data_IF_142998214645
#
_entry.id   IF_142998214645
#
_cell.length_a   1.000
_cell.length_b   1.000
_cell.length_c   1.000
_cell.angle_alpha   90.00
_cell.angle_beta   90.00
_cell.angle_gamma   90.00
#
_symmetry.space_group_name_H-M   'P 1'
#
loop_
_entity.id
_entity.type
_entity.pdbx_description
1 polymer ?
#
# COMPACT_ATOMS: atom_id res chain seq x y z
N UNK A 1 -10.34 13.44 25.67
CA UNK A 1 -9.07 12.96 24.74
C UNK A 1 -8.89 11.58 24.43
N UNK A 2 -8.30 11.57 25.73
CA UNK A 2 -8.03 9.94 26.36
C UNK A 2 -9.15 8.68 26.10
N UNK A 3 -10.22 9.53 26.75
CA UNK A 3 -11.94 8.69 26.59
C UNK A 3 -12.18 8.46 25.27
N UNK A 4 -12.03 9.78 24.44
CA UNK A 4 -12.51 9.42 23.27
C UNK A 4 -11.72 8.92 22.27
N UNK A 5 -10.19 8.16 22.49
CA UNK A 5 -9.11 7.65 22.08
C UNK A 5 -9.99 6.08 22.53
N UNK A 6 -10.24 5.83 23.59
CA UNK A 6 -10.72 4.74 23.84
C UNK A 6 -11.93 4.24 23.36
N UNK A 7 -13.01 5.06 22.20
CA UNK A 7 -14.29 4.35 22.25
C UNK A 7 -13.34 3.95 20.65
N UNK A 8 -12.37 4.88 19.99
CA UNK A 8 -12.04 4.98 18.97
C UNK A 8 -11.34 3.41 18.68
N UNK A 9 -10.86 2.65 19.95
CA UNK A 9 -10.28 1.45 19.86
C UNK A 9 -11.19 0.07 20.50
N UNK A 10 -12.32 0.02 20.83
CA UNK A 10 -13.14 -0.51 20.70
C UNK A 10 -13.94 -1.19 19.64
N UNK A 11 -12.76 -2.57 18.41
CA UNK A 11 -13.78 -2.51 17.58
C UNK A 11 -14.98 -2.94 17.78
N UNK A 12 -15.68 -3.34 16.67
CA UNK A 12 -16.72 -3.74 16.85
C UNK A 12 -16.88 -5.22 16.80
N UNK A 13 -16.52 -5.91 16.89
CA UNK A 13 -16.91 -7.42 16.94
C UNK A 13 -17.85 -7.95 16.02
N UNK A 14 -16.83 -8.16 14.42
CA UNK A 14 -17.12 -8.51 13.39
C UNK A 14 -17.15 -10.07 12.96
N UNK A 15 -17.28 -10.85 13.89
CA UNK A 15 -17.76 -12.01 14.37
C UNK A 15 -19.44 -11.87 14.11
N UNK A 16 -19.90 -11.22 15.17
CA UNK A 16 -21.31 -10.90 15.45
C UNK A 16 -22.01 -10.13 14.41
N UNK A 17 -21.99 -9.83 13.26
CA UNK A 17 -22.32 -9.22 12.00
C UNK A 17 -22.67 -10.53 11.23
N UNK A 18 -24.08 -10.55 11.29
CA UNK A 18 -25.22 -11.44 10.89
C UNK A 18 -24.49 -11.72 9.28
N UNK A 19 -24.20 -12.85 8.86
CA UNK A 19 -24.22 -14.18 7.95
C UNK A 19 -24.70 -13.31 6.39
N UNK A 20 -25.73 -12.52 6.68
CA UNK A 20 -26.46 -11.70 5.17
C UNK A 20 -25.52 -10.70 5.07
N UNK A 21 -24.97 -9.87 5.83
CA UNK A 21 -23.68 -8.24 5.92
C UNK A 21 -22.95 -8.84 4.93
N UNK A 22 -22.50 -9.97 5.63
CA UNK A 22 -20.53 -10.52 4.72
C UNK A 22 -21.59 -11.15 3.40
N UNK A 23 -22.51 -12.22 3.52
CA UNK A 23 -22.99 -12.49 2.10
C UNK A 23 -22.93 -11.53 1.08
N UNK A 24 -23.75 -10.06 1.37
CA UNK A 24 -24.06 -8.98 0.63
C UNK A 24 -22.86 -8.47 0.46
N UNK A 25 -21.89 -8.10 1.64
CA UNK A 25 -20.13 -7.13 1.61
C UNK A 25 -19.79 -8.29 -0.02
N UNK A 26 -19.76 -9.45 0.61
CA UNK A 26 -18.90 -10.30 -0.50
C UNK A 26 -18.89 -10.37 -2.15
N UNK A 27 -20.45 -10.38 -2.52
CA UNK A 27 -20.73 -10.74 -3.17
C UNK A 27 -21.13 -8.64 -4.04
N UNK A 28 -21.42 -7.77 -3.46
CA UNK A 28 -20.85 -6.91 -3.74
C UNK A 28 -19.72 -6.18 -4.08
N UNK A 29 -18.37 -6.99 -3.56
CA UNK A 29 -17.12 -6.90 -3.78
C UNK A 29 -16.57 -7.97 -4.95
N UNK A 30 -17.50 -8.80 -5.34
CA UNK A 30 -17.24 -9.44 -5.98
C UNK A 30 -17.84 -8.77 -7.56
N UNK A 31 -19.12 -8.63 -7.50
CA UNK A 31 -19.62 -8.03 -8.73
C UNK A 31 -19.14 -7.14 -9.20
N UNK A 32 -18.72 -5.87 -8.04
CA UNK A 32 -17.86 -4.63 -8.35
C UNK A 32 -16.89 -4.73 -8.90
N UNK A 33 -15.61 -5.95 -8.90
CA UNK A 33 -14.55 -6.92 -9.43
C UNK A 33 -14.76 -6.56 -10.78
N UNK A 34 -16.20 -7.09 -11.37
CA UNK A 34 -16.51 -7.83 -12.30
C UNK A 34 -17.27 -6.63 -13.08
N UNK A 35 -18.16 -5.53 -12.58
CA UNK A 35 -19.10 -5.25 -13.30
C UNK A 35 -18.34 -3.64 -13.96
N UNK A 36 -17.68 -3.13 -14.50
CA UNK A 36 -17.57 -2.19 -14.73
C UNK A 36 -15.54 -1.62 -15.92
N UNK A 37 -14.70 -2.97 -15.31
CA UNK A 37 -13.84 -3.18 -16.39
C UNK A 37 -13.99 -2.84 -18.00
N UNK A 38 -14.77 -3.16 -18.71
CA UNK A 38 -15.20 -3.40 -19.72
C UNK A 38 -14.99 -2.12 -20.33
N UNK A 39 -15.17 -0.70 -20.34
CA UNK A 39 -15.11 0.77 -20.12
C UNK A 39 -13.39 0.68 -20.98
N UNK A 40 -13.01 0.74 -22.16
CA UNK A 40 -11.01 1.48 -22.47
C UNK A 40 -10.58 2.28 -21.92
N UNK A 41 -12.17 3.20 -21.81
CA UNK A 41 -11.53 4.81 -21.79
C UNK A 41 -10.57 5.20 -20.62
N UNK A 42 -11.06 4.50 -19.35
CA UNK A 42 -10.61 4.89 -18.29
C UNK A 42 -8.90 4.22 -17.29
N UNK A 43 -8.43 3.42 -18.34
CA UNK A 43 -7.46 2.22 -18.17
C UNK A 43 -6.33 3.00 -18.89
N UNK A 44 -6.38 4.29 -19.85
CA UNK A 44 -5.08 4.88 -20.45
C UNK A 44 -5.16 6.11 -19.52
N UNK A 45 -5.69 6.24 -18.22
CA UNK A 45 -5.45 7.47 -18.19
C UNK A 45 -4.87 7.65 -16.14
N UNK A 46 -3.62 7.22 -16.26
CA UNK A 46 -3.14 7.41 -14.93
C UNK A 46 -2.20 8.56 -14.68
N UNK A 47 -2.73 9.03 -13.13
CA UNK A 47 -2.40 10.19 -12.59
C UNK A 47 -0.70 10.00 -12.31
N UNK A 48 0.15 10.66 -12.12
CA UNK A 48 1.38 10.72 -12.07
C UNK A 48 1.64 11.88 -11.08
N UNK A 49 1.69 11.64 -9.78
CA UNK A 49 1.78 12.32 -8.65
C UNK A 49 3.59 12.29 -8.19
N UNK A 50 3.81 13.93 -7.92
CA UNK A 50 5.19 13.73 -7.78
C UNK A 50 5.50 14.57 -6.40
N UNK A 51 6.24 14.19 -5.59
CA UNK A 51 5.84 14.61 -4.05
C UNK A 51 7.58 14.62 -3.60
N UNK A 52 7.46 15.46 -2.63
CA UNK A 52 9.04 15.55 -2.10
C UNK A 52 8.69 14.83 -0.93
N UNK A 53 9.63 14.12 -0.28
CA UNK A 53 9.74 13.20 0.72
C UNK A 53 11.18 13.96 1.79
N UNK A 54 10.39 14.43 2.31
CA UNK A 54 11.59 15.00 3.43
C UNK A 54 11.78 14.32 4.80
N UNK A 55 12.94 14.27 4.94
CA UNK A 55 13.51 12.82 5.90
C UNK A 55 14.45 13.18 6.85
N UNK A 56 14.61 13.35 8.25
CA UNK A 56 15.45 13.39 9.15
C UNK A 56 16.76 12.84 9.15
N UNK A 57 17.79 13.30 9.29
CA UNK A 57 18.91 11.69 9.70
C UNK A 57 19.59 11.51 8.23
N UNK A 58 18.65 11.94 6.90
CA UNK A 58 18.62 11.17 5.74
C UNK A 58 20.57 11.15 5.27
N UNK A 59 21.08 10.49 4.78
CA UNK A 59 22.34 10.42 4.32
C UNK A 59 22.39 11.12 3.07
N UNK A 60 23.61 11.86 2.78
CA UNK A 60 23.52 12.91 2.11
C UNK A 60 23.74 11.99 0.39
N UNK A 61 24.16 11.10 0.43
CA UNK A 61 24.51 10.20 -0.99
C UNK A 61 22.70 9.57 -1.15
N UNK A 62 22.00 9.56 -0.16
CA UNK A 62 20.44 9.19 -0.61
C UNK A 62 19.53 10.24 -1.03
N UNK A 63 20.57 11.72 -0.84
CA UNK A 63 19.66 12.70 -1.27
C UNK A 63 19.09 12.80 -2.78
N UNK A 64 17.95 12.49 -2.91
CA UNK A 64 17.17 12.84 -4.80
C UNK A 64 16.93 11.59 -5.34
N UNK A 65 17.06 10.12 -4.27
CA UNK A 65 16.51 8.70 -4.61
C UNK A 65 15.13 9.12 -4.95
N UNK A 66 14.89 8.60 -6.23
CA UNK A 66 13.50 8.35 -6.56
C UNK A 66 12.72 7.08 -6.08
N UNK A 67 12.18 7.23 -5.31
CA UNK A 67 10.80 5.84 -5.09
C UNK A 67 9.82 6.16 -5.84
N UNK A 68 9.59 5.02 -6.12
CA UNK A 68 7.85 4.61 -7.08
C UNK A 68 7.10 3.97 -6.41
N UNK A 69 6.02 4.60 -5.90
CA UNK A 69 4.98 3.66 -5.63
C UNK A 69 3.53 3.30 -5.94
N UNK A 70 3.46 2.12 -6.12
CA UNK A 70 2.29 1.68 -6.92
C UNK A 70 1.81 0.83 -5.70
N UNK A 71 0.58 0.48 -5.71
CA UNK A 71 -0.62 0.01 -5.06
C UNK A 71 -1.52 -1.02 -5.62
N UNK A 72 -2.26 -1.97 -5.12
CA UNK A 72 -3.34 -2.14 -5.89
C UNK A 72 -3.45 -2.93 -7.08
N UNK A 73 -2.62 -3.48 -7.33
CA UNK A 73 -2.47 -4.32 -8.71
C UNK A 73 -3.81 -4.69 -9.46
N UNK A 74 -4.32 -5.81 -8.62
CA UNK A 74 -5.16 -6.70 -8.36
C UNK A 74 -5.57 -7.49 -9.72
N UNK A 75 -3.99 -7.94 -9.86
CA UNK A 75 -3.89 -8.72 -11.49
C UNK A 75 -4.62 -9.91 -11.34
N UNK A 76 -5.32 -10.27 -12.23
CA UNK A 76 -6.98 -11.00 -12.25
C UNK A 76 -7.23 -11.22 -13.98
N UNK A 77 -8.48 -12.25 -14.18
CA UNK A 77 -9.03 -11.96 -15.62
C UNK A 77 -9.87 -10.96 -16.28
N UNK A 78 -10.15 -9.80 -14.67
CA UNK A 78 -10.78 -8.79 -15.30
C UNK A 78 -9.85 -7.61 -15.19
N UNK A 79 -8.58 -7.74 -14.41
CA UNK A 79 -7.66 -6.82 -14.98
C UNK A 79 -6.43 -7.51 -15.93
N UNK A 80 -6.28 -7.32 -16.83
CA UNK A 80 -5.38 -7.70 -17.74
C UNK A 80 -4.04 -7.39 -18.05
N UNK A 81 -3.15 -8.24 -18.25
CA UNK A 81 -1.91 -7.89 -17.92
C UNK A 81 -1.59 -6.76 -18.88
N UNK A 82 -1.75 -7.05 -20.15
CA UNK A 82 -1.47 -5.92 -21.01
C UNK A 82 -1.22 -4.35 -20.72
N UNK A 83 -2.51 -4.10 -19.54
CA UNK A 83 -2.66 -2.91 -18.94
C UNK A 83 -1.48 -2.58 -18.04
N UNK A 84 -1.13 -3.75 -17.30
CA UNK A 84 -0.58 -3.43 -16.28
C UNK A 84 1.26 -3.47 -16.36
N UNK A 85 1.57 -4.42 -18.12
CA UNK A 85 2.67 -4.14 -18.42
C UNK A 85 3.27 -2.65 -19.27
N UNK A 86 1.40 -1.87 -19.70
CA UNK A 86 1.78 -0.39 -19.89
C UNK A 86 1.92 0.39 -19.17
N UNK A 87 1.74 -0.04 -17.56
CA UNK A 87 1.89 0.69 -16.64
C UNK A 87 3.00 0.52 -15.87
N UNK A 88 3.82 -0.49 -16.18
CA UNK A 88 5.22 -0.84 -16.18
C UNK A 88 6.05 -0.06 -16.88
N UNK A 89 5.68 0.11 -18.33
CA UNK A 89 6.51 1.00 -19.14
C UNK A 89 6.85 2.48 -18.93
N UNK A 90 5.22 2.92 -18.47
CA UNK A 90 5.62 4.24 -17.82
C UNK A 90 6.24 4.55 -16.82
N UNK A 91 5.77 3.21 -15.61
CA UNK A 91 6.93 3.51 -14.32
C UNK A 91 8.49 3.23 -14.72
N UNK A 92 9.12 2.64 -15.87
CA UNK A 92 10.37 2.71 -16.37
C UNK A 92 10.90 4.44 -17.44
N UNK A 93 9.86 5.22 -17.64
CA UNK A 93 9.67 6.15 -18.39
C UNK A 93 9.86 7.22 -17.17
N UNK A 94 9.58 7.12 -15.76
CA UNK A 94 9.98 7.75 -14.60
C UNK A 94 11.08 7.08 -14.37
N UNK A 95 12.19 6.38 -14.36
CA UNK A 95 13.56 5.88 -14.08
C UNK A 95 13.58 5.82 -12.44
N UNK A 96 12.94 4.92 -11.96
CA UNK A 96 13.04 4.91 -10.60
C UNK A 96 14.24 4.33 -10.32
N UNK A 97 14.67 4.77 -8.93
CA UNK A 97 15.81 4.30 -8.21
C UNK A 97 15.44 2.81 -7.53
N UNK A 98 13.97 3.00 -6.91
CA UNK A 98 13.61 1.79 -5.87
C UNK A 98 11.97 1.81 -6.39
N UNK A 99 11.51 0.95 -6.45
CA UNK A 99 10.06 0.61 -7.05
C UNK A 99 9.10 0.12 -5.14
N UNK A 100 8.66 0.59 -4.69
CA UNK A 100 7.68 0.17 -3.79
C UNK A 100 6.15 -0.45 -3.95
N UNK A 101 5.89 -1.45 -3.79
CA UNK A 101 4.69 -1.97 -4.02
C UNK A 101 3.75 -2.53 -2.74
N UNK A 102 3.11 -1.37 -2.37
CA UNK A 102 2.31 -1.89 -0.75
C UNK A 102 0.93 -2.41 -1.15
N UNK A 103 1.21 -3.89 -1.33
CA UNK A 103 -0.09 -4.95 -1.29
C UNK A 103 -1.09 -4.64 -2.44
N UNK A 104 -2.02 -5.49 -2.29
CA UNK A 104 -3.22 -6.36 -3.02
C UNK A 104 -2.21 -6.14 -4.64
N UNK A 105 -1.69 -7.25 -4.85
CA UNK A 105 -0.90 -7.44 -6.33
C UNK A 105 -1.84 -8.34 -6.76
N UNK A 106 -2.62 -9.39 -6.22
CA UNK A 106 -3.52 -10.21 -7.18
C UNK A 106 -4.84 -9.71 -6.14
N UNK A 107 -5.77 -10.54 -7.25
CA UNK A 107 -7.31 -10.49 -6.97
C UNK A 107 -7.14 -12.13 -6.15
N UNK A 108 -6.90 -12.80 -6.08
CA UNK A 108 -6.69 -13.87 -5.26
C UNK A 108 -6.89 -15.12 -6.57
N UNK A 109 -5.94 -16.33 -5.75
CA UNK A 109 -5.94 -17.30 -7.01
C UNK A 109 -4.49 -17.19 -7.16
N UNK A 110 -3.78 -18.91 -6.92
CA UNK A 110 -2.40 -18.71 -7.47
C UNK A 110 -1.93 -18.82 -8.91
N UNK A 111 -2.72 -18.87 -10.19
CA UNK A 111 -2.46 -18.94 -11.56
C UNK A 111 -1.83 -17.46 -11.70
N UNK A 112 -2.01 -16.88 -10.97
CA UNK A 112 -1.52 -14.97 -11.18
C UNK A 112 -0.27 -14.72 -10.58
N UNK A 113 0.14 -15.18 -9.77
CA UNK A 113 1.69 -15.26 -9.01
C UNK A 113 3.16 -15.17 -9.84
N UNK A 114 2.70 -16.04 -10.81
CA UNK A 114 4.17 -16.16 -11.62
C UNK A 114 3.48 -14.81 -12.49
N UNK A 115 2.37 -14.44 -13.15
CA UNK A 115 2.81 -13.80 -13.78
C UNK A 115 2.72 -12.33 -13.69
N UNK A 116 1.90 -11.74 -12.46
CA UNK A 116 2.29 -10.64 -11.60
C UNK A 116 3.33 -10.31 -11.42
N UNK A 117 4.12 -11.70 -10.89
CA UNK A 117 5.66 -11.28 -10.83
C UNK A 117 6.63 -10.97 -11.87
N UNK A 118 6.35 -11.82 -13.18
CA UNK A 118 6.68 -11.11 -14.81
C UNK A 118 6.79 -10.02 -14.87
N UNK A 119 5.24 -9.50 -14.54
CA UNK A 119 5.44 -8.36 -15.12
C UNK A 119 5.95 -6.85 -14.25
N UNK A 120 6.05 -7.41 -12.59
CA UNK A 120 6.77 -6.19 -12.11
C UNK A 120 8.31 -6.35 -12.21
N UNK A 121 8.77 -7.44 -12.46
CA UNK A 121 10.24 -7.60 -12.79
C UNK A 121 10.35 -6.97 -14.17
N UNK A 122 9.60 -6.63 -15.04
CA UNK A 122 9.86 -5.47 -15.82
C UNK A 122 10.50 -4.14 -15.64
N UNK A 123 10.00 -3.99 -14.51
CA UNK A 123 10.55 -2.39 -14.37
C UNK A 123 11.79 -2.40 -13.73
N UNK A 124 12.59 -1.56 -14.03
CA UNK A 124 14.41 -1.59 -13.81
C UNK A 124 14.82 -0.62 -12.88
N UNK A 125 15.47 -0.71 -11.91
CA UNK A 125 15.58 -0.15 -11.10
C UNK A 125 17.04 -0.23 -10.13
N UNK A 126 17.58 0.97 -9.66
CA UNK A 126 18.67 0.42 -9.18
C UNK A 126 19.02 -0.13 -7.56
N UNK A 127 17.73 -0.87 -6.97
CA UNK A 127 17.76 -0.55 -5.43
C UNK A 127 16.71 -1.71 -5.42
N UNK A 128 16.25 -2.56 -6.46
CA UNK A 128 15.02 -3.07 -6.59
C UNK A 128 13.61 -2.79 -6.35
N UNK A 129 12.99 -4.06 -6.32
CA UNK A 129 11.11 -3.61 -6.21
C UNK A 129 11.48 -4.34 -4.97
N UNK A 130 10.63 -3.67 -3.89
CA UNK A 130 9.77 -4.11 -2.51
C UNK A 130 8.84 -4.42 -2.72
N UNK A 131 7.97 -5.47 -2.63
CA UNK A 131 6.50 -5.64 -2.17
C UNK A 131 6.21 -5.83 -0.79
N UNK A 132 5.06 -5.13 -0.21
CA UNK A 132 4.28 -5.65 0.82
C UNK A 132 3.37 -6.46 0.51
N UNK A 133 2.35 -6.99 1.59
CA UNK A 133 1.11 -7.75 0.99
C UNK A 133 0.14 -7.07 1.48
N UNK A 134 -0.85 -7.58 0.82
CA UNK A 134 -2.53 -7.01 0.93
C UNK A 134 -3.36 -7.98 1.12
N UNK A 135 -4.53 -7.67 1.88
CA UNK A 135 -5.79 -8.84 2.47
C UNK A 135 -6.28 -9.59 0.83
N UNK A 136 -6.15 -9.03 -0.16
CA UNK A 136 -6.40 -9.56 -1.39
C UNK A 136 -5.26 -10.94 -2.13
N UNK A 137 -3.91 -10.65 -1.79
CA UNK A 137 -2.82 -11.33 -1.45
C UNK A 137 -3.46 -12.98 -0.88
N UNK A 138 -4.09 -12.53 0.54
CA UNK A 138 -4.75 -13.84 1.15
C UNK A 138 -6.28 -14.48 0.29
N UNK A 139 -6.39 -13.59 -0.57
CA UNK A 139 -7.89 -13.39 -1.01
C UNK A 139 -8.85 -13.49 0.13
N UNK A 140 -8.25 -12.17 0.97
CA UNK A 140 -9.40 -12.16 2.33
C UNK A 140 -10.07 -10.96 1.86
N UNK A 141 -11.22 -11.09 1.77
CA UNK A 141 -12.45 -10.27 1.72
C UNK A 141 -13.28 -9.48 3.26
N UNK A 142 -12.61 -9.77 4.20
CA UNK A 142 -13.03 -9.49 5.70
C UNK A 142 -12.17 -10.03 6.12
N UNK A 143 -12.08 -9.53 7.72
CA UNK A 143 -11.27 -10.57 8.46
C UNK A 143 -11.53 -11.68 8.74
N UNK A 144 -10.74 -12.46 8.10
CA UNK A 144 -10.82 -14.18 8.59
C UNK A 144 -9.32 -14.77 8.17
N UNK A 145 -8.83 -15.33 9.19
CA UNK A 145 -7.66 -15.84 9.18
C UNK A 145 -8.33 -17.26 8.20
N UNK A 146 -7.44 -17.77 7.09
CA UNK A 146 -7.71 -19.09 7.14
C UNK A 146 -6.06 -19.70 6.28
N UNK A 147 -5.70 -20.98 6.88
CA UNK A 147 -4.67 -21.49 6.26
C UNK A 147 -4.55 -21.41 4.81
N UNK A 148 -5.00 -21.86 4.03
CA UNK A 148 -5.72 -21.37 2.42
C UNK A 148 -5.12 -20.15 2.35
N UNK A 149 -5.46 -18.68 2.61
CA UNK A 149 -5.19 -17.45 2.26
C UNK A 149 -3.74 -17.60 2.71
N UNK A 150 -3.26 -18.15 3.49
CA UNK A 150 -1.74 -18.08 3.92
C UNK A 150 -0.87 -18.98 3.35
N UNK A 151 -1.37 -20.18 2.40
CA UNK A 151 -0.42 -20.76 1.75
C UNK A 151 -0.85 -19.91 0.08
N UNK A 152 -1.73 -19.06 -0.33
CA UNK A 152 -1.83 -17.99 -1.57
C UNK A 152 -0.64 -17.25 -1.15
N UNK A 153 -0.77 -16.60 -0.01
CA UNK A 153 0.41 -15.81 0.03
C UNK A 153 2.15 -16.25 -0.18
N UNK A 154 1.83 -17.46 -0.02
CA UNK A 154 3.50 -18.02 0.23
C UNK A 154 4.15 -18.65 -1.08
N UNK A 155 2.67 -19.00 -2.21
CA UNK A 155 3.03 -18.60 -3.44
C UNK A 155 3.39 -17.95 -4.46
N UNK A 156 2.88 -16.72 -3.42
CA UNK A 156 3.09 -15.27 -4.57
C UNK A 156 4.23 -14.67 -4.14
N UNK A 157 4.64 -15.16 -2.83
CA UNK A 157 6.42 -14.54 -2.36
C UNK A 157 7.23 -15.28 -3.20
N UNK A 158 6.93 -16.52 -3.32
CA UNK A 158 8.12 -17.43 -3.69
C UNK A 158 7.85 -16.92 -5.37
N UNK A 159 6.41 -16.52 -5.89
CA UNK A 159 6.61 -16.20 -7.36
C UNK A 159 8.01 -14.98 -7.62
N UNK A 160 7.50 -13.89 -6.77
CA UNK A 160 8.22 -12.54 -6.51
C UNK A 160 9.43 -13.11 -6.32
N UNK A 161 9.97 -13.71 -5.47
CA UNK A 161 11.56 -13.68 -4.69
C UNK A 161 12.31 -14.59 -6.35
N UNK A 162 11.66 -15.43 -6.66
CA UNK A 162 12.18 -16.06 -7.94
C UNK A 162 12.76 -15.34 -8.89
N UNK A 163 12.18 -14.21 -9.13
CA UNK A 163 12.56 -13.24 -10.06
C UNK A 163 13.40 -12.13 -9.50
N UNK A 164 13.54 -12.33 -8.17
CA UNK A 164 14.43 -10.85 -7.41
C UNK A 164 13.46 -10.08 -7.18
N UNK A 165 12.51 -9.96 -7.02
CA UNK A 165 12.20 -8.95 -6.04
C UNK A 165 11.67 -9.37 -5.10
N UNK A 166 12.16 -8.28 -3.73
CA UNK A 166 11.95 -8.57 -2.80
C UNK A 166 10.59 -8.16 -1.66
N UNK A 167 10.40 -9.33 -1.30
CA UNK A 167 8.90 -9.71 -0.20
C UNK A 167 9.52 -9.23 1.38
N UNK A 168 8.62 -8.21 2.08
CA UNK A 168 8.85 -7.82 2.92
C UNK A 168 7.52 -8.65 4.27
N UNK A 169 7.34 -9.13 4.87
CA UNK A 169 6.44 -9.60 5.74
C UNK A 169 6.48 -9.54 7.24
N UNK A 170 6.59 -8.22 7.87
CA UNK A 170 7.16 -8.28 9.12
C UNK A 170 8.44 -8.17 9.08
N UNK A 171 9.25 -7.61 7.75
CA UNK A 171 10.93 -7.48 7.95
C UNK A 171 11.17 -6.09 7.66
N UNK A 172 12.55 -6.18 7.05
CA UNK A 172 13.44 -4.95 7.12
C UNK A 172 14.44 -5.19 5.60
N UNK A 173 14.44 -4.33 5.40
CA UNK A 173 15.02 -4.18 4.24
C UNK A 173 15.90 -2.87 3.68
N UNK A 174 17.55 -2.77 3.94
CA UNK A 174 18.43 -1.51 4.05
C UNK A 174 19.10 -1.33 3.02
N UNK A 175 19.05 0.04 2.61
CA UNK A 175 19.27 0.13 0.83
C UNK A 175 20.93 1.51 1.60
N UNK A 176 21.59 1.06 1.48
CA UNK A 176 22.91 2.10 0.96
C UNK A 176 22.99 2.55 -0.42
N UNK A 177 23.92 3.78 -0.20
CA UNK A 177 24.04 3.98 -2.01
C UNK A 177 25.76 3.72 -2.32
N UNK A 178 26.34 3.01 -2.97
CA UNK A 178 27.94 3.06 -2.96
C UNK A 178 28.60 2.45 -1.93
N UNK A 179 27.76 1.63 -0.88
CA UNK A 179 29.04 1.23 0.32
C UNK A 179 29.14 2.33 1.34
N UNK A 180 28.97 3.86 0.87
CA UNK A 180 29.58 5.12 1.42
C UNK A 180 28.75 5.85 2.60
N UNK A 181 27.31 5.28 2.39
CA UNK A 181 26.35 5.52 3.54
C UNK A 181 26.87 5.81 5.14
N UNK A 182 26.67 6.70 5.95
CA UNK A 182 26.70 5.76 7.17
C UNK A 182 25.71 5.69 8.14
N UNK A 183 24.18 5.97 6.97
CA UNK A 183 23.33 5.46 7.44
C UNK A 183 22.09 4.97 6.58
N UNK A 184 21.51 4.13 6.79
CA UNK A 184 20.84 2.93 5.56
C UNK A 184 19.15 3.98 4.99
N UNK A 185 18.92 4.04 4.33
CA UNK A 185 17.74 3.92 4.35
C UNK A 185 16.90 2.68 4.82
N UNK A 186 16.28 2.64 6.06
CA UNK A 186 15.28 1.35 6.52
C UNK A 186 13.98 1.73 5.84
N UNK A 187 13.59 0.31 5.13
CA UNK A 187 12.58 0.19 4.55
C UNK A 187 11.79 -0.98 5.44
N UNK A 188 10.96 -0.69 6.44
CA UNK A 188 10.06 -1.95 6.91
C UNK A 188 8.43 -1.90 6.36
N UNK A 189 8.54 -3.72 5.96
CA UNK A 189 7.36 -3.73 5.58
C UNK A 189 6.96 -4.47 6.09
N UNK A 190 5.57 -4.21 6.79
CA UNK A 190 4.48 -4.89 7.39
C UNK A 190 3.34 -5.86 7.09
N UNK A 191 3.13 -7.05 7.47
CA UNK A 191 2.35 -8.72 6.73
C UNK A 191 0.49 -7.48 6.90
N UNK A 192 -0.47 -8.15 6.44
CA UNK A 192 -1.55 -7.57 6.21
C UNK A 192 -2.19 -7.98 7.69
N UNK A 193 -3.16 -6.91 7.39
CA UNK A 193 -3.83 -6.73 9.53
C UNK A 193 -5.21 -7.52 9.00
N UNK A 194 -6.06 -7.73 7.81
CA UNK A 194 -7.07 -8.10 7.75
C UNK A 194 -6.48 -10.11 7.85
N UNK A 195 -5.78 -10.40 7.31
CA UNK A 195 -5.14 -11.38 7.21
C UNK A 195 -4.55 -12.36 8.54
N UNK A 196 -4.48 -10.98 9.99
CA UNK A 196 -4.52 -11.54 10.62
C UNK A 196 -2.57 -11.87 10.96
N UNK A 197 -2.31 -11.50 10.35
CA UNK A 197 -0.52 -11.81 9.90
C UNK A 197 0.29 -10.85 10.11
N UNK A 198 0.00 -9.15 10.31
CA UNK A 198 0.97 -8.40 10.92
C UNK A 198 1.32 -8.57 12.33
N UNK A 199 2.71 -8.11 12.15
CA UNK A 199 3.47 -8.26 13.51
C UNK A 199 4.47 -7.12 13.47
N UNK A 200 3.96 -5.76 13.90
CA UNK A 200 4.76 -4.70 14.11
C UNK A 200 6.13 -4.81 14.89
N UNK A 201 5.84 -5.73 15.96
CA UNK A 201 6.86 -5.51 17.39
C UNK A 201 7.83 -6.29 16.55
N UNK A 202 8.02 -7.77 15.22
CA UNK A 202 8.79 -8.18 15.01
C UNK A 202 9.49 -7.13 13.97
N UNK A 203 8.34 -6.59 13.20
CA UNK A 203 9.18 -5.95 12.05
C UNK A 203 10.12 -5.02 12.74
N UNK A 204 9.70 -4.32 13.65
CA UNK A 204 10.57 -2.83 14.03
C UNK A 204 11.62 -3.46 15.20
N UNK A 205 11.85 -5.01 15.61
CA UNK A 205 12.63 -5.25 16.92
C UNK A 205 14.01 -4.86 16.33
N UNK A 206 14.86 -5.08 14.73
CA UNK A 206 15.82 -4.82 14.51
C UNK A 206 16.30 -3.54 14.26
N UNK A 207 15.50 -2.24 13.61
CA UNK A 207 15.30 -1.09 13.52
C UNK A 207 15.85 -0.16 14.71
N UNK A 208 16.94 0.92 13.93
CA UNK A 208 17.35 1.49 14.93
C UNK A 208 16.88 2.54 14.87
N UNK A 209 15.98 3.54 15.60
CA UNK A 209 15.13 4.66 15.51
C UNK A 209 15.86 5.79 15.28
N UNK A 210 16.96 5.81 15.02
CA UNK A 210 18.11 7.06 14.71
C UNK A 210 18.05 6.84 13.01
N UNK A 211 17.83 5.62 12.44
CA UNK A 211 17.63 5.83 10.42
C UNK A 211 16.46 6.35 9.98
N UNK A 212 16.91 6.55 8.41
CA UNK A 212 15.57 7.12 8.47
C UNK A 212 14.65 6.18 7.88
N UNK A 213 13.44 6.26 8.19
CA UNK A 213 12.51 5.04 8.20
C UNK A 213 11.40 5.48 7.46
N UNK A 214 10.91 4.48 6.48
CA UNK A 214 9.71 4.36 5.71
C UNK A 214 8.95 2.91 6.02
N UNK A 215 7.71 2.95 6.23
CA UNK A 215 6.43 2.02 6.51
C UNK A 215 5.93 1.85 5.57
N UNK A 216 6.04 0.50 5.04
CA UNK A 216 5.25 -0.11 4.14
C UNK A 216 3.82 -0.39 4.71
N UNK A 217 3.13 -0.82 4.44
CA UNK A 217 1.58 -0.77 5.50
C UNK A 217 0.48 -0.65 4.39
N UNK A 218 -0.34 -1.88 3.97
CA UNK A 218 -1.39 -1.76 2.69
C UNK A 218 -2.66 -0.64 2.96
N UNK A 219 -2.98 -0.91 4.86
CA UNK A 219 -4.14 -0.52 5.22
C UNK A 219 -3.56 0.45 6.01
N UNK A 220 -4.37 1.96 5.47
CA UNK A 220 -3.91 2.91 6.49
C UNK A 220 -4.54 3.05 7.49
N UNK A 221 -5.32 2.79 7.78
CA UNK A 221 -6.34 2.69 9.13
C UNK A 221 -5.29 2.59 10.43
N UNK A 222 -4.35 1.53 10.36
CA UNK A 222 -3.43 1.22 11.31
C UNK A 222 -2.60 2.06 11.47
N UNK A 223 -2.21 2.95 10.99
CA UNK A 223 -1.34 4.59 11.65
C UNK A 223 -1.56 4.76 12.46
N UNK A 224 -2.39 4.76 13.51
CA UNK A 224 -2.66 5.33 14.69
C UNK A 224 -2.30 3.98 15.85
N UNK A 225 -2.73 2.52 15.79
CA UNK A 225 -1.40 1.80 16.39
C UNK A 225 -0.40 1.61 16.08
N UNK A 226 0.32 2.48 14.57
CA UNK A 226 1.53 2.28 14.48
C UNK A 226 2.63 3.61 14.91
N UNK A 227 1.86 4.40 15.62
CA UNK A 227 2.59 5.57 16.26
C UNK A 227 3.66 5.10 17.18
N UNK A 228 3.15 4.21 17.76
CA UNK A 228 4.67 3.84 18.89
C UNK A 228 6.00 3.12 18.21
N UNK A 229 5.67 2.97 16.79
CA UNK A 229 6.90 2.40 16.20
C UNK A 229 7.94 3.62 15.64
N UNK A 230 8.85 4.19 15.40
CA UNK A 230 10.15 5.14 14.93
C UNK A 230 9.95 4.87 13.27
N UNK A 231 9.03 5.27 12.68
CA UNK A 231 8.44 5.40 11.17
C UNK A 231 8.34 6.91 11.11
N UNK A 232 9.16 8.09 10.14
CA UNK A 232 8.65 9.24 9.66
C UNK A 232 7.57 9.18 8.32
N UNK A 233 7.88 8.10 7.68
CA UNK A 233 7.04 8.17 6.35
C UNK A 233 6.09 6.85 6.53
N UNK A 234 4.57 6.64 6.51
CA UNK A 234 4.09 5.25 5.82
C UNK A 234 3.44 5.60 4.66
N UNK A 235 3.61 4.19 3.50
CA UNK A 235 2.87 4.54 2.81
C UNK A 235 1.82 3.24 2.34
N UNK A 236 0.88 3.86 1.92
CA UNK A 236 -0.22 2.91 2.30
C UNK A 236 -1.17 2.58 0.82
N UNK A 237 -2.14 1.91 0.63
CA UNK A 237 -2.90 1.73 -0.59
C UNK A 237 -4.45 1.43 0.27
N UNK A 238 -4.78 0.18 -0.26
CA UNK A 238 -6.45 -0.93 0.13
C UNK A 238 -7.86 0.56 -0.01
N UNK A 239 -7.44 1.52 -0.38
CA UNK A 239 -9.15 2.07 -0.27
C UNK A 239 -9.23 2.63 -1.41
N UNK A 240 -8.64 2.85 -2.17
CA UNK A 240 -9.10 2.65 -3.82
C UNK A 240 -9.45 4.58 -4.09
N UNK A 241 -9.26 5.12 -2.92
CA UNK A 241 -9.29 6.81 -3.43
C UNK A 241 -10.88 6.59 -2.61
N UNK A 242 -11.46 6.08 -2.10
CA UNK A 242 -13.04 6.02 -1.87
C UNK A 242 -14.34 5.89 -2.98
N UNK A 243 -13.67 5.54 -3.74
CA UNK A 243 -14.57 4.93 -5.26
C UNK A 243 -15.97 4.12 -4.66
N UNK A 244 -15.72 3.62 -3.51
CA UNK A 244 -17.21 2.81 -3.31
C UNK A 244 -18.08 3.59 -2.05
N UNK A 245 -17.61 5.08 -1.83
CA UNK A 245 -17.76 5.63 -0.85
C UNK A 245 -18.70 6.97 -1.68
N UNK A 246 -18.70 7.32 -2.01
CA UNK A 246 -19.21 8.59 -3.22
C UNK A 246 -20.85 8.46 -2.40
N UNK A 247 -21.40 7.85 -2.86
CA UNK A 247 -22.71 8.30 -2.88
C UNK A 247 -23.53 8.07 -0.63
N UNK A 248 -24.58 8.92 -0.70
CA UNK A 248 -24.99 9.01 0.65
C UNK A 248 -25.09 7.39 1.47
N UNK A 249 -25.62 6.40 0.62
CA UNK A 249 -25.83 5.15 1.19
C UNK A 249 -24.30 4.39 1.47
N UNK A 250 -23.09 4.61 0.49
CA UNK A 250 -22.02 4.14 0.20
C UNK A 250 -21.03 4.71 1.68
N UNK A 251 -21.33 5.99 2.11
CA UNK A 251 -20.72 5.92 3.18
C UNK A 251 -21.41 5.68 4.52
N UNK A 252 -22.41 5.46 4.55
CA UNK A 252 -23.36 4.80 5.34
C UNK A 252 -22.70 3.21 5.76
N UNK A 253 -22.63 2.70 4.77
CA UNK A 253 -22.44 1.02 4.65
C UNK A 253 -20.60 0.72 5.10
N UNK A 254 -19.59 1.88 4.96
CA UNK A 254 -17.98 2.14 5.32
C UNK A 254 -18.15 2.47 6.49
N UNK A 255 -17.40 1.31 7.19
CA UNK A 255 -17.27 1.69 8.71
C UNK A 255 -16.27 3.24 8.94
N UNK A 256 -16.07 2.86 9.71
CA UNK A 256 -16.19 4.85 10.39
C UNK A 256 -14.37 4.99 10.30
N UNK A 257 -13.70 4.00 10.87
CA UNK A 257 -12.45 4.04 10.74
C UNK A 257 -11.43 3.89 9.64
N UNK A 258 -12.51 3.70 8.23
CA UNK A 258 -11.89 3.44 6.55
C UNK A 258 -12.10 4.68 6.22
N UNK A 259 -12.91 5.76 7.16
CA UNK A 259 -13.21 6.85 6.40
C UNK A 259 -12.44 8.20 6.18
N UNK A 260 -11.51 7.97 6.91
CA UNK A 260 -10.64 9.47 7.65
C UNK A 260 -9.38 9.33 6.62
N UNK A 261 -8.95 8.14 6.06
CA UNK A 261 -7.23 7.99 5.29
C UNK A 261 -7.87 7.18 3.72
N UNK A 262 -8.06 8.06 3.06
CA UNK A 262 -8.37 7.88 2.01
C UNK A 262 -8.05 7.79 0.60
N UNK A 263 -6.82 8.73 0.56
CA UNK A 263 -5.77 8.72 -0.81
C UNK A 263 -5.22 10.19 -0.71
N UNK A 264 -4.08 10.23 -0.89
CA UNK A 264 -3.17 11.36 -0.97
C UNK A 264 -2.44 11.74 0.30
N UNK A 265 -2.01 12.74 0.96
CA UNK A 265 -1.24 12.74 1.75
C UNK A 265 -1.87 13.51 3.12
N UNK A 266 -1.32 12.84 4.35
CA UNK A 266 -2.17 13.15 5.27
C UNK A 266 -0.83 13.65 6.27
N UNK A 267 -0.74 14.49 7.58
CA UNK A 267 -0.03 14.82 8.37
C UNK A 267 -0.50 13.95 9.66
N UNK A 268 0.10 12.91 10.45
CA UNK A 268 -0.98 12.36 11.24
C UNK A 268 0.17 12.24 12.80
N UNK A 269 0.31 13.08 13.85
CA UNK A 269 0.45 13.52 14.95
C UNK A 269 2.05 13.48 14.40
N UNK A 270 2.36 14.65 13.51
CA UNK A 270 3.66 14.95 12.76
C UNK A 270 4.37 13.74 12.41
N UNK A 271 3.74 12.78 12.05
CA UNK A 271 4.64 12.10 10.73
C UNK A 271 3.14 11.37 9.63
N UNK A 272 4.45 11.99 8.70
CA UNK A 272 3.75 11.65 7.23
C UNK A 272 3.23 10.34 7.01
N UNK A 273 1.74 10.47 6.25
CA UNK A 273 1.07 9.46 5.31
C UNK A 273 0.84 9.50 4.47
N UNK A 274 0.99 8.49 3.38
CA UNK A 274 0.22 8.62 1.73
C UNK A 274 -0.12 7.47 1.86
N UNK A 275 -1.44 7.74 1.51
CA UNK A 275 -2.58 6.81 0.71
C UNK A 275 -2.37 6.71 -0.92
N UNK A 276 -1.74 5.83 -1.36
CA UNK A 276 -2.05 5.68 -3.13
C UNK A 276 -3.38 5.67 -3.58
N UNK A 277 -3.95 5.19 -4.57
CA UNK A 277 -5.93 5.07 -4.97
C UNK A 277 -5.44 4.16 -5.53
N UNK A 278 -4.35 3.24 -5.58
CA UNK A 278 -3.68 1.71 -6.98
C UNK A 278 -4.17 2.50 -8.05
N UNK A 279 -3.42 1.01 -8.96
CA UNK A 279 -3.35 1.61 -10.55
C UNK A 279 -4.72 0.45 -10.93
N UNK A 280 -5.12 -0.26 -10.20
CA UNK A 280 -6.17 -1.13 -10.83
C UNK A 280 -7.36 -1.47 -10.09
N UNK A 281 -8.87 -1.25 -9.88
CA UNK A 281 -9.60 -2.29 -9.63
C UNK A 281 -11.04 -2.29 -9.92
N UNK A 282 -12.03 -2.83 -9.40
CA UNK A 282 -12.99 -3.12 -10.22
C UNK A 282 -13.89 -1.95 -10.22
N UNK A 283 -14.29 -1.18 -9.27
CA UNK A 283 -15.10 -0.35 -9.47
C UNK A 283 -15.59 0.65 -9.47
N UNK A 284 -14.44 1.80 -10.90
CA UNK A 284 -14.42 2.60 -11.09
C UNK A 284 -15.79 3.41 -12.05
N UNK A 285 -16.38 3.67 -10.52
CA UNK A 285 -17.39 4.27 -11.23
C UNK A 285 -17.83 5.54 -11.57
N UNK A 286 -16.41 6.46 -10.96
CA UNK A 286 -16.73 7.44 -11.31
C UNK A 286 -15.07 8.23 -12.12
N UNK A 287 -15.31 9.00 -12.68
CA UNK A 287 -14.05 9.22 -13.62
C UNK A 287 -12.96 10.08 -12.84
N UNK A 288 -13.83 10.41 -11.22
CA UNK A 288 -12.84 11.46 -10.15
C UNK A 288 -11.26 10.85 -9.63
N UNK A 289 -11.69 8.94 -9.70
CA UNK A 289 -11.00 8.46 -8.68
C UNK A 289 -9.92 7.70 -9.71
N UNK A 290 -8.77 8.60 -10.70
CA UNK A 290 -7.62 8.05 -11.40
C UNK A 290 -6.82 6.76 -10.75
N UNK A 291 -6.24 5.81 -11.92
CA UNK A 291 -4.93 5.05 -11.19
C UNK A 291 -4.00 6.15 -11.08
N UNK A 292 -3.16 5.70 -9.91
CA UNK A 292 -2.36 6.53 -9.74
C UNK A 292 -0.95 6.23 -9.22
N UNK A 293 0.00 6.49 -9.70
CA UNK A 293 1.47 6.52 -9.85
C UNK A 293 2.10 7.35 -8.91
N UNK A 294 2.65 7.12 -7.84
CA UNK A 294 3.43 8.20 -6.61
C UNK A 294 4.88 8.54 -7.43
N UNK A 295 5.35 9.21 -7.42
CA UNK A 295 6.90 9.46 -7.16
C UNK A 295 7.14 10.30 -6.12
N UNK A 296 7.95 9.38 -5.09
CA UNK A 296 8.73 10.33 -4.40
C UNK A 296 10.27 10.90 -4.10
N UNK A 297 10.72 11.79 -4.08
CA UNK A 297 12.12 12.29 -4.21
C UNK A 297 12.58 12.76 -3.01
N UNK A 298 13.49 11.55 -2.56
CA UNK A 298 14.04 11.92 -0.80
C UNK A 298 14.56 13.20 -0.55
N UNK A 299 14.40 13.77 0.39
CA UNK A 299 15.16 15.38 0.87
C UNK A 299 15.31 15.22 1.94
N UNK A 300 16.80 15.76 2.80
CA UNK A 300 17.15 16.12 3.68
C UNK A 300 16.74 17.10 4.15
N UNK A 301 15.46 16.87 5.44
CA UNK A 301 15.22 17.82 5.81
C UNK A 301 15.04 17.81 7.52
N UNK A 302 15.67 18.48 8.07
CA UNK A 302 15.97 18.27 9.65
C UNK A 302 14.66 19.51 10.20
N UNK A 303 14.40 20.46 9.48
CA UNK A 303 13.12 20.76 10.21
C UNK A 303 11.76 20.41 9.67
N UNK A 304 11.71 19.94 8.21
CA UNK A 304 10.80 19.52 7.34
C UNK A 304 10.73 18.32 7.74
N UNK A 305 11.01 16.90 8.75
CA UNK A 305 11.24 15.79 9.15
C UNK A 305 9.47 15.78 9.95
N UNK A 306 8.84 16.80 10.42
CA UNK A 306 7.30 16.83 10.83
C UNK A 306 6.99 17.80 9.97
N UNK A 307 5.42 16.89 9.79
CA UNK A 307 4.73 17.80 9.22
C UNK A 307 3.62 18.71 10.00
N UNK A 308 2.65 19.62 9.58
CA UNK A 308 2.10 20.97 10.62
C UNK A 308 0.70 19.65 10.47
N UNK A 309 0.49 19.52 11.43
CA UNK A 309 -0.94 18.74 12.07
C UNK A 309 -2.32 19.44 11.19
N UNK A 310 -2.13 20.85 10.96
CA UNK A 310 -3.06 21.58 10.23
C UNK A 310 -3.14 20.96 8.20
N UNK A 311 -1.86 21.07 8.08
CA UNK A 311 -1.53 20.21 6.31
C UNK A 311 -2.21 19.15 6.26
N UNK A 312 -3.42 18.95 5.96
CA UNK A 312 -4.10 17.07 5.24
C UNK A 312 -4.26 18.41 3.63
N UNK A 313 -3.63 17.72 2.56
CA UNK A 313 -4.19 17.92 1.21
C UNK A 313 -4.72 16.58 0.58
N UNK A 314 -6.07 17.27 0.41
CA UNK A 314 -6.70 15.89 -0.49
C UNK A 314 -6.77 16.14 -1.33
#
# INVERSE_FOLDING_TARGET
MVDELKRYLKTPDWRKQHGWRKAVWTTMSRLGMTGMHALPLNRAWVDIHRRPMPMARLDTSLQGLKIVQLSDLHYSPVVWGRYLVQYMKWVNDLEPDLLVVTGDLITGGYRFADRVADILKGVKTKHGIICTFGNHDYSIYGKNESNEGKRRADVLERALEKRGLIVLRNEVHRIKVNGKSSKPLTIVGLDDEWSGHIDPDLAFKKVDPNDPIICLNHNPANVTSLMQYPWQWMLAGHTHGRQVATSKLGKRLYPHRYRHYTHGYYCVQGRHLYVNRGLSYGQRIHTWCRPEVTVFKLRNGVDESRCDPGETIQ
#
